data_IF_886413874136
#
_entry.id   IF_886413874136
#
_cell.length_a   1.000
_cell.length_b   1.000
_cell.length_c   1.000
_cell.angle_alpha   90.00
_cell.angle_beta   90.00
_cell.angle_gamma   90.00
#
_symmetry.space_group_name_H-M   'P 1'
#
loop_
_entity.id
_entity.type
_entity.pdbx_description
1 polymer ?
#
# COMPACT_ATOMS: atom_id res chain seq x y z
N UNK A 1 13.30 1.55 15.96
CA UNK A 1 12.42 1.76 15.36
C UNK A 1 12.96 0.92 14.15
N UNK A 2 12.80 0.05 13.62
CA UNK A 2 13.50 -0.60 12.21
C UNK A 2 13.14 -0.02 11.09
N UNK A 3 11.78 0.81 11.13
CA UNK A 3 11.70 1.88 10.27
C UNK A 3 11.40 3.60 10.62
N UNK A 4 12.56 4.60 9.73
CA UNK A 4 12.03 5.60 10.02
C UNK A 4 10.80 6.14 9.45
N UNK A 5 9.83 7.04 10.06
CA UNK A 5 8.70 7.10 9.25
C UNK A 5 9.13 8.02 7.95
N UNK A 6 8.79 7.81 6.63
CA UNK A 6 8.94 8.80 5.56
C UNK A 6 7.33 9.19 4.63
N UNK A 7 6.30 8.83 5.13
CA UNK A 7 4.59 8.77 4.73
C UNK A 7 3.64 9.57 5.84
N UNK A 8 3.79 10.83 5.49
CA UNK A 8 2.57 11.37 6.80
C UNK A 8 1.41 10.77 6.81
N UNK A 9 0.82 11.29 7.87
CA UNK A 9 -0.82 10.50 8.26
C UNK A 9 -1.88 10.63 7.27
N UNK A 10 -1.82 11.59 6.74
CA UNK A 10 -2.90 11.74 5.42
C UNK A 10 -2.54 10.36 4.09
N UNK A 11 -1.22 10.61 4.02
CA UNK A 11 -0.46 9.59 2.43
C UNK A 11 -1.06 8.40 3.56
N UNK A 12 -0.65 7.96 4.51
CA UNK A 12 -1.05 6.72 4.78
C UNK A 12 -2.29 6.35 5.02
N UNK A 13 -3.36 7.45 5.09
CA UNK A 13 -4.93 6.92 5.13
C UNK A 13 -5.27 6.77 4.03
N UNK A 14 -4.73 7.23 2.74
CA UNK A 14 -5.22 7.73 1.37
C UNK A 14 -4.51 5.64 0.51
N UNK A 15 -3.37 5.54 1.36
CA UNK A 15 -2.82 4.47 1.02
C UNK A 15 -4.01 2.57 1.50
N UNK A 16 -4.49 3.52 2.81
CA UNK A 16 -5.03 2.30 3.22
C UNK A 16 -6.28 2.21 2.53
N UNK A 17 -7.04 3.31 2.25
CA UNK A 17 -8.13 3.45 1.68
C UNK A 17 -8.04 2.59 0.34
N UNK A 18 -7.23 3.13 -0.55
CA UNK A 18 -6.67 2.58 -2.04
C UNK A 18 -6.18 0.65 -1.81
N UNK A 19 -5.85 0.51 -0.50
CA UNK A 19 -5.58 -1.02 -0.15
C UNK A 19 -6.70 -2.28 -0.03
N UNK A 20 -7.34 -1.05 0.68
CA UNK A 20 -8.75 -1.69 0.93
C UNK A 20 -9.89 -1.87 -0.05
N UNK A 21 -9.95 -0.97 -0.85
CA UNK A 21 -10.40 -1.21 -2.14
C UNK A 21 -10.08 -1.82 -3.37
N UNK A 22 -8.70 -2.20 -3.46
CA UNK A 22 -7.67 -3.26 -4.05
C UNK A 22 -8.28 -4.74 -3.66
N UNK A 23 -8.43 -4.84 -2.23
CA UNK A 23 -8.68 -6.37 -2.01
C UNK A 23 -10.16 -6.52 -2.11
N UNK A 24 -11.21 -6.05 -1.88
CA UNK A 24 -12.67 -5.70 -2.31
C UNK A 24 -12.60 -5.70 -3.85
N UNK A 25 -12.08 -5.59 -4.85
CA UNK A 25 -12.48 -5.49 -6.02
C UNK A 25 -11.33 -6.74 -7.02
N UNK A 26 -10.43 -7.37 -5.76
CA UNK A 26 -9.81 -8.89 -6.14
C UNK A 26 -10.50 -9.71 -5.68
N UNK A 27 -11.36 -10.30 -4.88
CA UNK A 27 -12.49 -10.89 -4.44
C UNK A 27 -13.87 -10.70 -4.94
N UNK A 28 -14.18 -9.13 -5.75
CA UNK A 28 -15.50 -9.07 -5.80
C UNK A 28 -15.83 -9.58 -7.50
N UNK A 29 -14.69 -8.48 -8.06
CA UNK A 29 -14.62 -8.88 -9.07
C UNK A 29 -13.91 -10.41 -10.45
N UNK A 30 -14.84 -10.59 -10.89
CA UNK A 30 -14.52 -11.97 -11.67
C UNK A 30 -13.27 -12.00 -12.71
N UNK A 31 -12.39 -11.73 -11.91
CA UNK A 31 -10.50 -12.07 -12.14
C UNK A 31 -10.27 -13.08 -12.66
N UNK A 32 -9.96 -13.42 -13.70
CA UNK A 32 -9.53 -14.69 -14.18
C UNK A 32 -8.08 -15.18 -14.44
N UNK A 33 -7.08 -16.02 -14.10
CA UNK A 33 -5.44 -15.98 -14.40
C UNK A 33 -4.78 -15.12 -13.17
N UNK A 34 -3.91 -14.33 -13.36
CA UNK A 34 -2.59 -13.95 -12.73
C UNK A 34 -3.40 -12.68 -12.52
N UNK A 35 -3.95 -11.25 -12.48
CA UNK A 35 -4.56 -10.55 -12.20
C UNK A 35 -5.05 -10.62 -10.83
N UNK A 36 -5.74 -11.30 -10.01
CA UNK A 36 -6.21 -11.17 -8.87
C UNK A 36 -5.16 -11.26 -7.87
N UNK A 37 -4.10 -12.28 -8.14
CA UNK A 37 -2.97 -12.02 -7.67
C UNK A 37 -1.98 -10.58 -7.48
N UNK A 38 -2.07 -10.36 -8.55
CA UNK A 38 -0.68 -8.58 -8.72
C UNK A 38 -1.60 -7.47 -7.68
N UNK A 39 -3.05 -8.31 -7.88
CA UNK A 39 -4.08 -6.97 -7.27
C UNK A 39 -3.90 -7.20 -5.83
N UNK A 40 -4.39 -8.63 -5.29
CA UNK A 40 -4.02 -9.18 -4.00
C UNK A 40 -2.78 -8.30 -3.52
N UNK A 41 -2.13 -8.68 -4.12
CA UNK A 41 -0.31 -8.36 -3.64
C UNK A 41 -0.16 -6.72 -3.71
N UNK A 42 -0.46 -6.17 -4.56
CA UNK A 42 -1.00 -4.80 -4.75
C UNK A 42 -1.27 -4.31 -3.32
N UNK A 43 -2.52 -4.91 -3.13
CA UNK A 43 -3.92 -4.35 -2.45
C UNK A 43 -3.00 -4.51 -0.26
N UNK A 44 -2.51 -5.79 -0.18
CA UNK A 44 -1.98 -5.94 0.86
C UNK A 44 -0.08 -5.25 0.69
N UNK A 45 0.17 -4.84 0.21
CA UNK A 45 1.49 -4.01 0.28
C UNK A 45 1.21 -2.25 0.77
N UNK A 46 0.31 -1.94 -0.13
CA UNK A 46 -0.61 -0.44 0.44
C UNK A 46 -1.07 -0.74 2.01
N UNK A 47 -1.44 -1.86 2.20
CA UNK A 47 -1.93 -1.73 3.67
C UNK A 47 -0.92 -1.74 4.42
N UNK A 48 0.19 -3.18 4.24
CA UNK A 48 1.35 -2.71 4.79
C UNK A 48 2.48 -1.41 5.28
N UNK A 49 2.54 -1.01 4.12
CA UNK A 49 3.32 0.24 4.08
C UNK A 49 2.13 1.87 4.41
N UNK A 50 0.87 1.50 4.73
CA UNK A 50 -0.05 2.16 5.19
C UNK A 50 0.39 2.51 7.35
N UNK A 51 0.08 1.29 7.22
CA UNK A 51 0.44 0.65 8.47
C UNK A 51 1.87 1.01 9.12
N UNK A 52 2.58 0.71 8.91
CA UNK A 52 4.06 1.12 8.98
C UNK A 52 4.73 2.67 8.50
N UNK A 53 3.83 3.27 7.57
CA UNK A 53 4.58 4.21 6.97
C UNK A 53 5.35 4.27 6.92
N UNK A 54 6.04 3.15 6.07
CA UNK A 54 7.54 3.26 5.35
C UNK A 54 6.92 3.18 3.88
N UNK A 55 7.16 3.76 2.84
CA UNK A 55 6.78 3.06 1.95
C UNK A 55 8.28 3.24 1.31
N UNK A 56 8.76 1.79 1.06
CA UNK A 56 10.27 1.68 0.31
C UNK A 56 10.55 2.36 -1.03
N UNK A 57 9.60 2.49 -2.21
CA UNK A 57 9.35 3.57 -3.33
C UNK A 57 9.75 5.35 -3.09
N UNK A 58 9.10 5.56 -1.98
CA UNK A 58 9.46 6.90 -1.51
C UNK A 58 10.39 6.90 -0.77
N UNK A 59 11.11 6.29 0.04
CA UNK A 59 12.32 5.76 0.42
C UNK A 59 13.38 6.04 -0.32
N UNK A 60 13.34 5.91 -1.50
CA UNK A 60 14.15 5.30 -2.53
C UNK A 60 14.00 6.99 -3.77
N UNK A 61 12.72 7.72 -3.95
CA UNK A 61 12.75 8.75 -3.98
C UNK A 61 13.69 9.59 -3.63
N UNK A 62 13.78 9.52 -2.10
CA UNK A 62 14.77 10.49 -0.93
C UNK A 62 13.54 10.66 0.33
N UNK A 63 12.99 10.44 0.13
CA UNK A 63 11.98 11.50 1.03
C UNK A 63 11.70 11.08 2.44
N UNK A 64 11.95 12.06 3.41
CA UNK A 64 11.62 11.90 4.67
C UNK A 64 10.54 12.53 5.46
N UNK A 65 10.06 12.54 6.63
CA UNK A 65 9.53 13.41 7.57
C UNK A 65 10.47 13.73 8.50
N UNK A 66 10.62 14.74 8.57
CA UNK A 66 11.96 15.73 9.63
C UNK A 66 11.30 15.25 10.82
#
# INVERSE_FOLDING_TARGET
>A
MIFKRNVPGWERGLRAACGIVLLVVATMMPLTGWPPWAVLAGGAGLLVSALAGFCPACALAGRRLT
#
